data_IF_663380276349
#
_entry.id   IF_663380276349
#
_cell.length_a   1.000
_cell.length_b   1.000
_cell.length_c   1.000
_cell.angle_alpha   90.00
_cell.angle_beta   90.00
_cell.angle_gamma   90.00
#
_symmetry.space_group_name_H-M   'P 1'
#
loop_
_entity.id
_entity.type
_entity.pdbx_description
1 polymer ?
#
# COMPACT_ATOMS: atom_id res chain seq x y z
N UNK A 1 -7.82 -2.40 -16.58
CA UNK A 1 -7.83 -1.95 -15.58
C UNK A 1 -6.60 -1.66 -15.11
N UNK A 2 -5.57 -0.58 -14.79
CA UNK A 2 -4.43 0.05 -13.96
C UNK A 2 -4.54 0.50 -13.38
N UNK A 3 -4.43 -0.26 -12.26
CA UNK A 3 -4.53 0.14 -10.52
C UNK A 3 -3.59 1.02 -9.94
N UNK A 4 -2.18 0.75 -10.64
CA UNK A 4 -0.96 1.67 -10.18
C UNK A 4 -0.89 2.67 -11.61
N UNK A 5 -1.51 3.61 -11.04
CA UNK A 5 -1.35 5.15 -13.01
C UNK A 5 0.05 5.64 -12.52
N UNK A 6 1.13 6.44 -12.84
CA UNK A 6 1.76 7.09 -13.28
C UNK A 6 2.14 8.33 -12.15
N UNK A 7 0.79 8.66 -11.83
CA UNK A 7 0.29 9.72 -10.94
C UNK A 7 0.78 8.95 -8.94
N UNK A 8 0.30 7.69 -9.54
CA UNK A 8 0.45 7.01 -7.64
C UNK A 8 1.72 7.17 -7.82
N UNK A 9 2.64 6.22 -8.90
CA UNK A 9 3.94 5.92 -9.07
C UNK A 9 5.07 7.33 -8.47
N UNK A 10 4.51 8.25 -8.95
CA UNK A 10 5.42 9.83 -8.67
C UNK A 10 5.08 9.98 -7.04
N UNK A 11 4.09 9.91 -6.52
CA UNK A 11 3.50 9.36 -4.95
C UNK A 11 3.95 8.86 -3.85
N UNK A 12 4.17 7.56 -4.60
CA UNK A 12 5.02 6.35 -3.75
C UNK A 12 5.90 6.31 -3.21
N UNK A 13 6.81 6.27 -2.19
CA UNK A 13 8.09 6.44 -1.51
C UNK A 13 8.93 4.97 -2.24
N UNK A 14 9.95 5.23 -2.52
CA UNK A 14 10.85 3.86 -2.85
C UNK A 14 10.76 3.34 -1.36
N UNK A 15 11.69 2.11 -2.27
CA UNK A 15 11.81 0.46 -1.02
C UNK A 15 12.92 1.36 0.19
N UNK A 16 12.37 0.92 1.57
CA UNK A 16 13.03 1.34 2.58
C UNK A 16 13.04 2.87 2.80
N UNK A 17 12.26 3.64 2.61
CA UNK A 17 12.55 5.26 2.82
C UNK A 17 11.11 5.56 4.06
N UNK A 18 10.20 4.69 4.15
CA UNK A 18 9.86 5.15 5.45
C UNK A 18 9.72 3.64 6.21
N UNK A 19 11.16 3.04 6.38
CA UNK A 19 11.60 2.46 7.65
C UNK A 19 11.96 2.85 8.78
N UNK A 20 11.38 2.55 10.12
CA UNK A 20 11.96 3.08 11.26
C UNK A 20 10.45 3.92 11.53
N UNK A 21 9.16 4.10 11.13
CA UNK A 21 8.55 4.75 11.01
C UNK A 21 7.16 4.15 11.73
N UNK A 22 7.58 2.83 11.36
CA UNK A 22 5.77 1.99 12.19
C UNK A 22 4.61 2.84 12.08
N UNK A 23 3.46 3.05 12.45
CA UNK A 23 2.60 3.70 12.49
C UNK A 23 2.37 5.37 11.99
N UNK A 24 3.56 5.90 11.95
CA UNK A 24 3.81 7.58 11.09
C UNK A 24 4.14 7.32 9.68
N UNK A 25 4.39 6.00 9.16
CA UNK A 25 4.69 5.52 7.62
C UNK A 25 3.43 6.00 7.14
N UNK A 26 3.40 6.95 5.45
CA UNK A 26 2.27 7.91 4.97
C UNK A 26 1.60 6.72 3.93
N UNK A 27 0.41 6.12 4.06
CA UNK A 27 0.12 5.10 2.98
C UNK A 27 -0.34 6.05 2.18
N UNK A 28 0.15 5.95 1.19
CA UNK A 28 0.00 7.07 -0.36
C UNK A 28 -1.43 6.12 -1.21
N UNK A 29 -1.28 4.84 -0.79
CA UNK A 29 -2.61 4.00 -1.94
C UNK A 29 -3.54 3.25 -0.89
N UNK A 30 -4.80 2.97 -0.94
CA UNK A 30 -5.75 2.19 -0.10
C UNK A 30 -6.12 1.02 -1.27
N UNK A 31 -5.68 -0.31 -1.22
CA UNK A 31 -6.13 -0.97 -2.11
C UNK A 31 -7.44 -2.22 -1.38
N UNK A 32 -8.23 -2.30 -2.31
CA UNK A 32 -9.56 -3.58 -1.49
C UNK A 32 -10.03 -4.18 -1.98
N UNK A 33 -10.13 -5.21 -1.99
CA UNK A 33 -11.43 -6.33 -2.91
C UNK A 33 -12.70 -6.18 -2.18
N UNK A 34 -13.65 -6.07 -3.67
CA UNK A 34 -15.12 -5.44 -2.81
C UNK A 34 -15.55 -6.69 -2.25
N UNK A 35 -15.42 -7.94 -2.90
CA UNK A 35 -15.76 -9.38 -2.64
C UNK A 35 -14.91 -9.85 -1.05
N UNK A 36 -14.47 -9.12 -0.25
CA UNK A 36 -13.48 -9.92 0.42
C UNK A 36 -13.13 -8.69 1.71
N UNK A 37 -12.73 -9.19 2.85
CA UNK A 37 -12.38 -8.23 3.92
C UNK A 37 -11.20 -7.35 4.04
N UNK A 38 -10.45 -7.54 2.54
CA UNK A 38 -8.84 -7.52 2.89
C UNK A 38 -9.09 -6.03 2.16
N UNK A 39 -8.10 -5.10 2.97
CA UNK A 39 -7.61 -3.69 2.55
C UNK A 39 -5.84 -3.97 2.91
N UNK A 40 -5.34 -3.43 1.87
CA UNK A 40 -3.99 -3.19 1.79
C UNK A 40 -3.36 -1.26 1.60
N UNK A 41 -3.29 -0.82 3.22
CA UNK A 41 -2.36 0.55 2.80
C UNK A 41 -0.84 0.56 2.06
N UNK A 42 -1.11 1.17 0.81
CA UNK A 42 0.42 1.01 1.00
C UNK A 42 1.06 2.20 0.89
N UNK A 43 2.57 1.81 1.66
CA UNK A 43 3.28 2.69 1.65
C UNK A 43 5.10 3.00 0.85
N UNK A 44 4.84 1.82 0.13
CA UNK A 44 6.25 1.65 -0.57
C UNK A 44 6.10 0.99 -1.81
N UNK A 45 7.05 1.27 -3.25
CA UNK A 45 6.79 0.35 -4.27
C UNK A 45 7.89 0.46 -4.71
N UNK A 46 8.71 -0.89 -5.40
CA UNK A 46 9.97 -0.94 -5.96
C UNK A 46 10.01 -0.54 -7.58
N UNK A 47 8.75 -0.18 -8.15
CA UNK A 47 8.51 0.25 -9.46
C UNK A 47 8.03 -1.17 -10.07
N UNK A 48 8.36 -2.70 -9.81
CA UNK A 48 8.29 -3.53 -10.60
C UNK A 48 7.78 -4.57 -9.98
N UNK A 49 8.04 -5.44 -9.05
CA UNK A 49 6.90 -6.40 -8.21
C UNK A 49 6.80 -6.25 -6.89
N UNK A 50 7.76 -5.71 -6.21
CA UNK A 50 7.59 -4.93 -4.69
C UNK A 50 7.17 -4.58 -4.18
N UNK A 51 6.51 -4.50 -3.29
CA UNK A 51 5.20 -3.77 -2.57
C UNK A 51 5.86 -3.63 -0.84
N UNK A 52 5.36 -2.60 -0.08
CA UNK A 52 5.19 -2.77 1.42
C UNK A 52 3.84 -1.82 1.53
N UNK A 53 3.61 -2.47 2.80
CA UNK A 53 2.37 -1.79 3.75
C UNK A 53 1.48 -2.41 4.58
N UNK A 54 0.82 -1.80 5.30
CA UNK A 54 -0.08 -2.64 6.39
C UNK A 54 -1.48 -3.34 5.69
N UNK A 55 -1.51 -4.50 5.71
CA UNK A 55 -2.47 -5.34 5.44
C UNK A 55 -3.68 -5.24 6.79
N UNK A 56 -5.03 -5.05 6.49
CA UNK A 56 -5.98 -4.83 7.33
C UNK A 56 -6.85 -6.08 6.83
N UNK A 57 -7.29 -7.13 7.74
CA UNK A 57 -8.44 -7.90 7.42
C UNK A 57 -9.58 -8.14 8.60
N UNK A 58 -10.74 -7.75 8.11
CA UNK A 58 -11.37 -7.56 9.26
C UNK A 58 -12.22 -8.88 9.17
N UNK A 59 -12.24 -10.02 10.25
CA UNK A 59 -12.95 -10.59 10.72
C UNK A 59 -14.11 -10.52 11.73
N UNK A 60 -14.90 -10.97 11.28
CA UNK A 60 -16.30 -11.17 11.88
C UNK A 60 -16.17 -12.01 13.20
N UNK A 61 -16.11 -12.08 14.11
CA UNK A 61 -16.58 -13.56 15.08
C UNK A 61 -17.94 -13.83 15.08
#
# INVERSE_FOLDING_TARGET
MKLITEEIKKRLSKLYEQDGKGYNAIAYVKFFTPDSNWTWYATEFGRKDTFFGLVNVFFLP
#
